data_IF_157176937899
#
_entry.id   IF_157176937899
#
_cell.length_a   1.000
_cell.length_b   1.000
_cell.length_c   1.000
_cell.angle_alpha   90.00
_cell.angle_beta   90.00
_cell.angle_gamma   90.00
#
_symmetry.space_group_name_H-M   'P 1'
#
loop_
_entity.id
_entity.type
_entity.pdbx_description
1 polymer ?
#
# COMPACT_ATOMS: atom_id res chain seq x y z
N UNK A 1 -28.63 -77.77 28.46
CA UNK A 1 -28.09 -76.91 26.98
C UNK A 1 -28.56 -75.37 27.44
N UNK A 2 -28.27 -74.46 27.37
CA UNK A 2 -28.41 -73.56 27.65
C UNK A 2 -28.46 -72.15 26.58
N UNK A 3 -28.90 -71.68 26.04
CA UNK A 3 -28.94 -70.86 24.63
C UNK A 3 -28.75 -68.97 25.00
N UNK A 4 -27.55 -68.55 25.36
CA UNK A 4 -26.54 -67.33 25.86
C UNK A 4 -27.17 -66.79 24.38
N UNK A 5 -28.15 -65.80 24.43
CA UNK A 5 -28.49 -64.67 22.99
C UNK A 5 -28.07 -63.21 23.14
N UNK A 6 -26.43 -63.27 22.22
CA UNK A 6 -25.85 -62.46 22.89
C UNK A 6 -26.81 -61.02 21.45
N UNK A 7 -27.40 -60.07 22.11
CA UNK A 7 -27.61 -58.96 21.10
C UNK A 7 -26.56 -58.32 20.86
N UNK A 8 -26.53 -57.99 19.42
CA UNK A 8 -25.46 -57.04 19.33
C UNK A 8 -26.31 -55.71 18.75
N UNK A 9 -25.82 -54.98 19.56
CA UNK A 9 -26.31 -53.23 19.62
C UNK A 9 -25.07 -52.99 18.47
N UNK A 10 -25.72 -52.48 17.23
CA UNK A 10 -25.29 -51.40 16.10
C UNK A 10 -24.90 -49.79 16.62
N UNK A 11 -23.93 -49.41 17.12
CA UNK A 11 -23.72 -48.24 17.74
C UNK A 11 -23.14 -47.62 16.24
N UNK A 12 -24.92 -46.19 15.94
CA UNK A 12 -24.43 -45.96 14.81
C UNK A 12 -23.78 -44.62 14.97
N UNK A 13 -22.68 -44.16 14.16
CA UNK A 13 -22.12 -43.29 14.86
C UNK A 13 -22.62 -41.93 13.79
N UNK A 14 -23.48 -41.04 14.30
CA UNK A 14 -24.03 -39.98 13.62
C UNK A 14 -22.52 -39.09 13.34
N UNK A 15 -22.07 -38.55 12.02
CA UNK A 15 -21.25 -37.23 12.00
C UNK A 15 -22.07 -36.19 11.56
N UNK A 16 -22.02 -35.53 13.17
CA UNK A 16 -22.47 -33.92 12.96
C UNK A 16 -21.75 -32.98 12.32
N UNK A 17 -22.20 -32.57 10.90
CA UNK A 17 -21.63 -31.65 10.36
C UNK A 17 -22.22 -30.49 10.45
N UNK A 18 -21.61 -29.91 11.92
CA UNK A 18 -21.50 -28.28 11.90
C UNK A 18 -21.58 -27.48 10.66
N UNK A 19 -22.53 -26.40 10.84
CA UNK A 19 -22.34 -25.57 9.75
C UNK A 19 -20.76 -24.88 9.55
N UNK A 20 -19.77 -24.44 8.63
CA UNK A 20 -18.58 -24.17 8.32
C UNK A 20 -18.89 -22.43 8.77
N UNK A 21 -18.16 -22.14 9.93
CA UNK A 21 -18.19 -20.88 10.14
C UNK A 21 -17.66 -19.98 9.07
N UNK A 22 -18.14 -19.30 8.03
CA UNK A 22 -17.80 -18.27 7.18
C UNK A 22 -16.90 -17.04 7.96
N UNK A 23 -15.60 -17.33 7.13
CA UNK A 23 -14.29 -16.34 8.00
C UNK A 23 -14.88 -14.92 7.47
N UNK A 24 -15.30 -13.95 8.14
CA UNK A 24 -15.26 -12.84 7.70
C UNK A 24 -14.34 -11.93 6.83
N UNK A 25 -14.05 -11.87 5.86
CA UNK A 25 -13.26 -11.44 5.10
C UNK A 25 -12.83 -9.64 5.60
N UNK A 26 -11.49 -9.29 5.84
CA UNK A 26 -11.57 -8.89 6.24
C UNK A 26 -11.24 -7.45 5.41
N UNK A 27 -11.89 -5.99 5.40
CA UNK A 27 -11.57 -5.06 3.86
C UNK A 27 -10.73 -4.96 3.72
N UNK A 28 -11.05 -4.24 2.43
CA UNK A 28 -9.09 -3.52 1.65
C UNK A 28 -8.69 -2.09 2.58
N UNK A 29 -7.93 -2.25 3.06
CA UNK A 29 -7.71 -1.22 3.69
C UNK A 29 -5.78 -0.34 3.18
N UNK A 30 -5.34 -0.98 2.25
CA UNK A 30 -4.37 -1.02 1.45
C UNK A 30 -4.05 -1.15 -0.04
N UNK A 31 -3.98 -0.15 -0.69
CA UNK A 31 -3.31 -0.52 -2.22
C UNK A 31 -2.98 0.21 -2.77
N UNK A 32 -1.96 0.08 -3.42
CA UNK A 32 -1.22 1.05 -4.82
C UNK A 32 -1.85 1.60 -6.08
N UNK A 33 -2.29 2.66 -5.99
CA UNK A 33 -2.88 3.50 -7.56
C UNK A 33 -2.53 2.77 -8.52
N UNK A 34 -4.07 1.77 -8.83
CA UNK A 34 -3.83 1.75 -10.32
C UNK A 34 -3.12 2.53 -11.38
N UNK A 35 -3.65 3.91 -11.61
CA UNK A 35 -3.54 4.99 -12.40
C UNK A 35 -2.35 5.69 -11.76
N UNK A 36 -1.31 6.89 -12.16
CA UNK A 36 -1.12 8.06 -11.68
C UNK A 36 -1.84 9.69 -11.37
N UNK A 37 -1.64 10.63 -11.17
CA UNK A 37 -2.92 11.69 -11.33
C UNK A 37 -2.19 12.37 -12.45
N UNK A 38 -1.09 11.71 -13.10
CA UNK A 38 -0.53 11.94 -14.62
C UNK A 38 0.37 13.57 -14.86
N UNK A 39 0.32 14.38 -13.68
CA UNK A 39 1.12 15.36 -13.08
C UNK A 39 2.74 15.33 -12.69
N UNK A 40 3.06 14.21 -13.00
CA UNK A 40 4.01 13.80 -12.80
C UNK A 40 4.42 14.03 -11.13
N UNK A 41 5.37 14.94 -10.51
CA UNK A 41 5.51 14.86 -8.98
C UNK A 41 4.20 15.97 -8.23
N UNK A 42 3.98 16.54 -9.48
CA UNK A 42 2.89 17.78 -9.18
C UNK A 42 1.49 16.90 -8.71
N UNK A 43 0.95 16.63 -7.18
CA UNK A 43 0.46 15.95 -6.79
C UNK A 43 -1.19 16.85 -6.04
N UNK A 44 -0.66 18.16 -6.42
CA UNK A 44 -1.28 19.52 -5.55
C UNK A 44 -1.57 19.09 -4.02
N UNK A 45 -0.30 19.10 -3.50
CA UNK A 45 0.24 18.49 -2.34
C UNK A 45 -0.32 17.39 -1.58
N UNK A 46 -0.15 17.45 -0.70
CA UNK A 46 -0.88 16.24 0.37
C UNK A 46 -2.17 15.63 0.33
N UNK A 47 -3.31 16.68 0.15
CA UNK A 47 -4.47 16.79 -0.23
C UNK A 47 -5.21 16.62 -1.29
N UNK A 48 -4.40 16.74 -2.74
CA UNK A 48 -4.81 15.93 -3.58
C UNK A 48 -4.02 14.38 -4.20
N UNK A 49 -3.21 14.38 -3.23
CA UNK A 49 -2.41 13.00 -3.64
C UNK A 49 -3.66 12.20 -2.62
N UNK A 50 -4.33 12.46 -1.37
CA UNK A 50 -4.94 11.68 -0.43
C UNK A 50 -6.47 11.65 -1.42
N UNK A 51 -6.91 13.02 -2.25
CA UNK A 51 -8.29 13.10 -2.81
C UNK A 51 -8.08 11.77 -4.27
N UNK A 52 -7.04 11.67 -4.74
CA UNK A 52 -6.60 10.42 -5.49
C UNK A 52 -7.04 9.34 -5.29
N UNK A 53 -6.42 8.99 -3.77
CA UNK A 53 -6.28 7.71 -3.38
C UNK A 53 -7.74 7.44 -2.35
N UNK A 54 -8.73 8.49 -2.12
CA UNK A 54 -10.37 8.70 -1.29
C UNK A 54 -11.06 8.30 -3.11
N UNK A 55 -10.45 8.65 -4.22
CA UNK A 55 -11.36 8.68 -5.65
C UNK A 55 -11.67 7.14 -6.06
N UNK A 56 -10.15 6.54 -6.13
CA UNK A 56 -9.75 5.36 -6.04
C UNK A 56 -10.49 4.13 -5.67
N UNK A 57 -10.63 4.42 -4.57
CA UNK A 57 -11.02 3.37 -3.37
C UNK A 57 -12.63 3.79 -3.71
N UNK A 58 -13.23 4.64 -3.86
CA UNK A 58 -14.59 4.92 -4.03
C UNK A 58 -14.78 4.17 -5.40
N UNK A 59 -14.22 4.17 -6.17
CA UNK A 59 -14.60 3.81 -7.14
C UNK A 59 -14.38 2.06 -7.18
N UNK A 60 -14.30 1.66 -6.26
CA UNK A 60 -14.54 -0.21 -6.03
C UNK A 60 -15.16 0.14 -4.74
N UNK A 61 -16.21 0.71 -4.38
CA UNK A 61 -16.84 0.76 -3.04
C UNK A 61 -16.27 0.70 -2.05
N UNK A 62 -15.20 1.10 -1.87
CA UNK A 62 -14.19 1.17 -0.73
C UNK A 62 -14.33 3.06 -0.02
N UNK A 63 -14.86 3.72 -0.49
CA UNK A 63 -14.73 5.24 0.06
C UNK A 63 -16.29 5.82 0.44
N UNK A 64 -16.89 5.43 0.20
CA UNK A 64 -18.56 5.71 0.33
C UNK A 64 -19.45 5.32 1.58
N UNK A 65 -18.59 4.44 2.20
CA UNK A 65 -18.79 3.64 3.51
C UNK A 65 -18.65 4.47 5.01
N UNK A 66 -17.57 5.85 4.65
CA UNK A 66 -17.34 6.69 5.60
C UNK A 66 -15.41 6.23 5.84
N UNK A 67 -14.93 5.32 5.10
CA UNK A 67 -13.82 5.18 4.99
C UNK A 67 -13.09 6.94 4.96
N UNK A 68 -11.98 6.87 5.15
CA UNK A 68 -11.19 7.77 5.12
C UNK A 68 -9.52 7.66 4.60
N UNK A 69 -9.29 7.51 2.83
CA UNK A 69 -8.25 7.29 2.86
C UNK A 69 -6.95 8.74 2.60
N UNK A 70 -5.47 7.80 2.73
CA UNK A 70 -4.02 8.95 2.73
C UNK A 70 -3.33 8.19 1.99
N UNK A 71 -2.64 9.18 1.37
CA UNK A 71 -1.11 8.65 0.44
C UNK A 71 -0.64 8.85 1.48
N UNK A 72 0.33 7.67 1.61
CA UNK A 72 1.86 7.55 2.50
C UNK A 72 2.76 8.54 1.46
N UNK A 73 2.74 9.62 2.20
CA UNK A 73 3.71 10.71 1.63
C UNK A 73 4.53 11.23 2.72
N UNK A 74 5.57 11.80 2.85
CA UNK A 74 6.21 12.61 3.68
C UNK A 74 6.08 14.32 3.19
N UNK A 75 5.93 15.08 4.32
CA UNK A 75 6.27 16.20 3.63
C UNK A 75 6.88 17.25 4.67
N UNK A 76 8.26 18.32 3.63
CA UNK A 76 8.86 19.01 4.13
C UNK A 76 8.24 20.64 4.75
N UNK A 77 9.03 20.69 5.71
CA UNK A 77 8.75 22.43 6.27
C UNK A 77 8.81 23.80 5.77
N UNK A 78 8.51 23.35 4.59
CA UNK A 78 8.73 24.80 3.65
C UNK A 78 7.25 25.39 3.21
N UNK A 79 7.03 26.78 3.00
CA UNK A 79 6.36 27.36 2.75
C UNK A 79 5.00 27.58 3.61
N UNK A 80 5.39 27.64 5.26
CA UNK A 80 4.60 27.70 5.78
C UNK A 80 4.01 26.59 6.12
N UNK A 81 3.89 24.88 5.83
CA UNK A 81 3.81 24.24 5.91
C UNK A 81 4.36 23.21 6.76
N UNK A 82 3.94 22.40 8.05
CA UNK A 82 4.38 21.91 8.72
C UNK A 82 4.77 20.88 8.06
N UNK A 83 6.02 20.11 8.45
CA UNK A 83 6.75 19.04 8.47
C UNK A 83 5.97 17.29 8.79
N UNK A 84 5.72 16.98 8.18
CA UNK A 84 4.54 15.71 7.93
C UNK A 84 5.65 14.38 8.04
N UNK A 85 5.02 13.37 8.28
CA UNK A 85 5.72 11.76 8.55
C UNK A 85 4.54 11.17 7.68
N UNK A 86 5.19 10.72 6.80
CA UNK A 86 4.07 9.28 6.33
C UNK A 86 3.78 8.41 7.70
N UNK A 87 4.36 8.09 8.30
CA UNK A 87 3.65 6.92 9.01
C UNK A 87 2.58 7.75 9.86
N UNK A 88 2.72 8.86 10.18
CA UNK A 88 2.15 9.77 11.28
C UNK A 88 0.48 9.63 10.98
N UNK A 89 0.42 9.50 9.26
CA UNK A 89 -0.76 9.50 8.47
C UNK A 89 -1.79 8.73 8.25
N UNK A 90 -1.26 7.25 8.18
CA UNK A 90 -2.16 5.85 7.37
C UNK A 90 -2.73 4.93 8.47
N UNK A 91 -2.89 5.46 10.13
CA UNK A 91 -3.64 4.85 10.83
C UNK A 91 -2.75 3.73 10.94
N UNK A 92 -3.38 2.85 12.38
CA UNK A 92 -2.51 2.13 13.54
C UNK A 92 -2.64 1.02 13.04
N UNK A 93 -3.20 0.59 11.79
CA UNK A 93 -3.50 -0.92 11.13
C UNK A 93 -4.79 -1.48 11.91
N UNK A 94 -5.03 -3.64 11.93
CA UNK A 94 -4.13 -3.88 10.38
C UNK A 94 -3.98 -3.36 8.83
N UNK A 95 -3.35 -3.67 8.22
CA UNK A 95 -4.07 -3.18 7.18
C UNK A 95 -4.22 -4.59 5.89
N UNK A 96 -4.86 -4.86 5.08
CA UNK A 96 -5.40 -5.82 4.45
C UNK A 96 -5.24 -5.05 2.54
N UNK A 97 -5.21 -6.08 1.87
CA UNK A 97 -5.16 -5.79 0.38
C UNK A 97 -6.91 -5.85 0.05
N UNK A 98 -6.86 -5.44 -1.41
CA UNK A 98 -8.54 -5.74 -2.16
C UNK A 98 -9.08 -7.40 -2.19
N UNK A 99 -7.69 -8.31 -2.40
CA UNK A 99 -8.06 -9.54 -1.92
C UNK A 99 -7.95 -9.95 -0.40
N UNK A 100 -8.55 -9.31 0.47
CA UNK A 100 -8.85 -9.33 2.02
C UNK A 100 -7.02 -10.24 2.43
N UNK A 101 -5.80 -10.01 1.75
CA UNK A 101 -4.70 -10.33 2.21
C UNK A 101 -4.05 -9.44 2.97
N UNK A 102 -3.50 -9.98 4.18
CA UNK A 102 -2.63 -9.15 5.24
C UNK A 102 -1.06 -8.51 4.66
N UNK A 103 -1.20 -7.26 5.17
CA UNK A 103 0.03 -6.26 4.66
C UNK A 103 0.48 -6.44 6.03
N UNK A 104 0.34 -6.13 6.84
CA UNK A 104 1.19 -5.39 8.26
C UNK A 104 -0.20 -5.53 9.46
N UNK A 105 0.24 -5.38 10.10
CA UNK A 105 -0.74 -5.84 11.91
C UNK A 105 -0.54 -4.06 12.36
N UNK A 106 0.68 -3.70 12.35
CA UNK A 106 0.59 -1.83 13.03
C UNK A 106 1.70 -1.64 12.47
N UNK A 107 1.12 -0.22 12.81
CA UNK A 107 2.80 0.82 12.15
C UNK A 107 4.15 0.32 12.32
N UNK A 108 4.52 -0.48 13.49
CA UNK A 108 6.31 -0.84 13.65
C UNK A 108 6.49 -1.92 12.67
N UNK A 109 5.50 -2.64 13.13
CA UNK A 109 5.40 -4.48 11.59
C UNK A 109 5.42 -3.47 10.23
N UNK A 110 4.89 -2.43 10.06
CA UNK A 110 4.57 -2.11 8.70
C UNK A 110 6.37 -1.82 8.28
N UNK A 111 7.04 -1.04 8.99
CA UNK A 111 7.98 -0.63 8.88
C UNK A 111 9.47 -1.65 9.30
N UNK A 112 9.23 -2.57 9.15
CA UNK A 112 10.25 -3.90 9.64
C UNK A 112 9.88 -4.59 8.53
N UNK A 113 11.03 -5.36 8.23
CA UNK A 113 11.23 -6.64 7.08
C UNK A 113 9.88 -7.81 6.76
N UNK A 114 9.05 -7.83 8.01
CA UNK A 114 8.48 -8.65 8.40
C UNK A 114 7.19 -8.31 7.57
N UNK A 115 6.56 -6.84 6.90
CA UNK A 115 5.57 -6.23 6.13
C UNK A 115 5.82 -7.30 4.71
N UNK A 116 4.05 -7.43 4.58
CA UNK A 116 3.66 -8.18 3.24
C UNK A 116 3.20 -7.28 2.05
N UNK A 117 4.29 -6.23 1.84
CA UNK A 117 4.24 -5.35 0.60
C UNK A 117 5.27 -5.66 -0.13
N UNK A 118 4.97 -6.66 -1.21
CA UNK A 118 6.09 -7.48 -1.95
C UNK A 118 5.05 -7.24 -3.40
N UNK A 119 5.11 -7.98 -4.59
CA UNK A 119 5.16 -7.78 -6.10
C UNK A 119 3.38 -8.26 -5.91
N UNK A 120 3.28 -9.28 -5.52
CA UNK A 120 1.84 -10.66 -5.44
C UNK A 120 0.87 -9.57 -4.29
N UNK A 121 1.09 -8.85 -3.41
CA UNK A 121 0.50 -8.50 -2.44
C UNK A 121 0.00 -6.96 -2.45
N UNK A 122 0.95 -6.20 -3.05
CA UNK A 122 1.05 -4.59 -3.19
C UNK A 122 -0.07 -4.33 -4.38
N UNK A 123 -1.13 -5.10 -4.62
CA UNK A 123 -2.28 -5.11 -5.53
C UNK A 123 -3.06 -3.56 -5.68
N UNK A 124 -3.73 -3.32 -7.01
CA UNK A 124 -4.12 -2.04 -7.03
C UNK A 124 -5.80 -2.12 -6.29
N UNK A 125 -6.63 -0.84 -6.66
CA UNK A 125 -7.80 -1.11 -5.95
C UNK A 125 -8.62 -1.65 -6.05
N UNK A 126 -8.43 -2.36 -7.72
CA UNK A 126 -9.47 -3.35 -8.41
C UNK A 126 -9.22 -5.24 -7.88
N UNK A 127 -7.79 -4.92 -7.02
CA UNK A 127 -7.44 -6.18 -6.92
C UNK A 127 -6.26 -6.96 -8.07
N UNK A 128 -5.87 -5.84 -9.08
CA UNK A 128 -4.79 -6.28 -9.77
C UNK A 128 -3.15 -6.50 -9.38
N UNK A 129 -2.45 -6.98 -9.71
CA UNK A 129 -1.16 -7.22 -10.04
C UNK A 129 -0.64 -5.66 -10.48
N UNK A 130 0.19 -4.90 -9.62
CA UNK A 130 1.12 -3.58 -10.68
C UNK A 130 2.13 -3.75 -11.00
N UNK A 131 1.93 -3.64 -12.30
CA UNK A 131 3.42 -3.97 -12.97
C UNK A 131 4.69 -3.46 -12.70
N UNK A 132 5.58 -4.43 -11.96
CA UNK A 132 6.72 -4.18 -11.32
C UNK A 132 8.28 -4.66 -12.71
N UNK A 133 9.12 -4.70 -11.83
CA UNK A 133 10.73 -4.88 -12.19
C UNK A 133 10.18 -6.14 -12.97
N UNK A 134 10.99 -6.19 -14.66
CA UNK A 134 10.54 -7.28 -15.59
C UNK A 134 9.52 -7.57 -16.43
N UNK A 135 8.47 -6.54 -15.78
CA UNK A 135 7.24 -5.96 -16.87
C UNK A 135 7.24 -4.69 -17.54
N UNK A 136 6.23 -4.79 -18.67
CA UNK A 136 6.52 -3.73 -19.64
C UNK A 136 4.83 -3.25 -19.71
N UNK A 137 4.83 -1.80 -19.57
CA UNK A 137 5.53 -0.52 -18.82
C UNK A 137 6.03 -1.35 -17.67
N UNK A 138 7.23 -1.22 -17.06
CA UNK A 138 7.90 -0.88 -15.75
C UNK A 138 7.52 -0.09 -14.52
N UNK A 139 6.08 0.02 -13.82
CA UNK A 139 6.05 0.92 -12.99
C UNK A 139 6.31 0.50 -10.97
N UNK A 140 7.64 0.37 -11.32
CA UNK A 140 7.64 -0.03 -9.54
C UNK A 140 8.15 0.63 -8.56
N UNK A 141 8.71 1.96 -8.92
CA UNK A 141 8.67 3.05 -8.03
C UNK A 141 7.45 3.63 -7.44
N UNK A 142 7.30 3.90 -6.46
CA UNK A 142 6.56 4.48 -5.49
C UNK A 142 6.74 5.91 -5.07
N UNK A 143 5.84 6.46 -5.04
CA UNK A 143 6.08 7.89 -4.67
C UNK A 143 5.82 8.05 -2.84
N UNK A 144 7.42 8.53 -1.90
CA UNK A 144 6.83 8.50 -0.51
C UNK A 144 7.48 9.95 -0.29
N UNK A 145 8.50 10.59 -0.53
CA UNK A 145 9.27 11.66 0.20
C UNK A 145 9.56 10.76 1.48
N UNK A 146 10.07 9.76 2.14
CA UNK A 146 10.08 8.93 3.30
C UNK A 146 11.37 8.30 3.57
N UNK A 147 12.11 8.27 4.75
CA UNK A 147 13.28 7.17 4.97
C UNK A 147 12.21 6.21 5.47
N UNK A 148 13.09 4.60 5.43
CA UNK A 148 12.46 3.68 5.58
C UNK A 148 11.85 3.07 6.97
N UNK A 149 12.09 4.48 7.85
CA UNK A 149 11.04 4.06 9.08
C UNK A 149 9.93 5.46 8.82
N UNK A 150 9.37 5.98 7.58
CA UNK A 150 8.53 6.57 7.19
C UNK A 150 8.37 8.04 7.41
N UNK A 151 9.67 8.50 8.26
CA UNK A 151 9.74 9.66 8.47
C UNK A 151 9.92 10.40 6.83
N UNK A 152 10.16 11.43 7.11
CA UNK A 152 10.59 13.08 6.09
C UNK A 152 12.11 12.16 5.87
N UNK A 153 12.37 12.07 4.66
CA UNK A 153 13.85 12.35 4.65
C UNK A 153 14.54 13.63 4.36
N UNK A 154 15.83 12.95 4.70
CA UNK A 154 16.78 14.36 5.49
C UNK A 154 17.14 14.36 3.86
N UNK A 155 16.96 16.12 3.28
CA UNK A 155 17.44 16.88 2.42
C UNK A 155 16.78 17.83 2.64
N UNK A 156 16.52 18.95 1.66
CA UNK A 156 15.56 19.90 0.97
C UNK A 156 14.71 19.36 0.46
N UNK A 157 13.12 19.94 0.64
CA UNK A 157 12.10 19.69 0.01
C UNK A 157 11.97 19.44 -1.81
N UNK A 158 13.02 20.09 -2.31
CA UNK A 158 13.25 19.91 -3.51
C UNK A 158 13.62 18.88 -4.16
N UNK A 159 14.55 18.05 -3.20
CA UNK A 159 15.30 17.27 -3.39
C UNK A 159 14.48 15.72 -2.82
N UNK A 160 13.83 16.04 -2.16
CA UNK A 160 13.35 14.63 -1.28
C UNK A 160 11.52 14.59 -1.66
N UNK A 161 10.83 15.49 -2.10
CA UNK A 161 9.53 15.81 -1.76
C UNK A 161 8.98 16.15 -2.84
N UNK A 162 9.27 16.63 -4.15
CA UNK A 162 8.49 17.38 -5.56
C UNK A 162 8.35 18.98 -4.79
N UNK A 163 9.34 19.76 -4.08
CA UNK A 163 8.90 20.54 -3.42
C UNK A 163 7.51 20.44 -3.02
N UNK A 164 7.19 19.74 -2.01
CA UNK A 164 6.34 19.20 -1.62
C UNK A 164 4.60 18.40 -2.58
N UNK A 165 5.57 18.04 -3.31
CA UNK A 165 4.41 17.35 -4.64
C UNK A 165 3.59 18.40 -5.33
N UNK A 166 4.26 19.98 -5.30
CA UNK A 166 3.82 21.23 -6.16
C UNK A 166 4.88 21.23 -7.35
N UNK A 167 5.94 19.96 -7.94
CA UNK A 167 6.72 20.41 -9.05
C UNK A 167 6.15 18.88 -9.92
N UNK A 168 6.13 19.11 -11.13
CA UNK A 168 6.05 18.50 -11.97
C UNK A 168 7.48 18.30 -12.97
N UNK A 169 8.38 19.29 -12.75
CA UNK A 169 9.45 19.11 -13.52
C UNK A 169 10.90 19.00 -12.37
N UNK A 170 11.61 20.13 -12.43
CA UNK A 170 12.48 20.34 -11.09
C UNK A 170 12.47 19.64 -10.21
N UNK A 171 13.90 19.40 -9.38
CA UNK A 171 13.58 18.62 -8.20
C UNK A 171 13.98 17.14 -7.92
N UNK A 172 13.78 16.54 -7.07
CA UNK A 172 13.44 14.71 -6.97
C UNK A 172 12.44 13.99 -5.50
N UNK A 173 12.40 13.17 -5.40
CA UNK A 173 11.34 12.59 -4.32
C UNK A 173 12.29 11.06 -4.34
N UNK A 174 12.09 10.48 -2.95
CA UNK A 174 12.67 9.78 -2.67
C UNK A 174 11.49 8.63 -3.29
N UNK A 175 11.91 7.46 -3.81
CA UNK A 175 11.11 6.41 -3.62
C UNK A 175 11.46 5.10 -3.09
N UNK A 176 10.37 4.26 -2.74
CA UNK A 176 10.41 2.58 -2.73
C UNK A 176 9.66 2.40 -3.99
N UNK A 177 9.92 0.39 -3.08
CA UNK A 177 10.06 -0.34 -4.54
C UNK A 177 8.70 -1.46 -3.61
N UNK A 178 7.32 -1.21 -4.51
CA UNK A 178 6.17 -2.30 -4.01
C UNK A 178 6.33 -3.40 -4.36
N UNK A 179 7.59 -3.65 -5.22
CA UNK A 179 7.93 -5.40 -5.36
C UNK A 179 9.01 -5.91 -4.57
N UNK A 180 9.78 -4.66 -3.93
CA UNK A 180 11.24 -5.40 -3.20
C UNK A 180 12.34 -5.66 -4.20
N UNK A 181 11.97 -5.83 -5.39
CA UNK A 181 13.62 -5.60 -6.47
C UNK A 181 14.18 -4.88 -6.89
N UNK A 182 15.33 -5.12 -6.84
CA UNK A 182 16.50 -4.21 -7.64
C UNK A 182 16.92 -2.73 -6.50
N UNK A 183 17.66 -2.37 -6.85
CA UNK A 183 17.98 -1.07 -6.41
C UNK A 183 19.17 -1.25 -5.55
N UNK A 184 19.86 -0.62 -4.86
CA UNK A 184 21.03 -0.49 -3.33
C UNK A 184 20.13 -1.27 -2.65
N UNK A 185 18.53 -1.13 -2.17
CA UNK A 185 17.92 -1.61 -1.01
C UNK A 185 16.69 -2.14 -1.51
N UNK A 186 16.20 -3.20 -0.31
CA UNK A 186 15.18 -3.88 -1.05
C UNK A 186 13.94 -2.97 0.01
N UNK A 187 14.10 -1.70 -0.16
CA UNK A 187 12.33 -1.15 1.02
C UNK A 187 11.82 -0.80 -0.35
N UNK A 188 10.52 -1.20 0.45
CA UNK A 188 8.95 -0.86 0.04
C UNK A 188 8.68 0.68 -0.51
N UNK A 189 9.48 1.78 0.95
CA UNK A 189 9.31 3.23 1.15
C UNK A 189 10.58 3.94 0.73
N UNK A 190 11.94 3.14 1.01
CA UNK A 190 12.64 4.25 0.85
C UNK A 190 14.26 3.20 0.35
N UNK A 191 14.33 3.31 -1.29
CA UNK A 191 15.63 2.99 -2.11
C UNK A 191 16.12 4.15 -2.27
N UNK A 192 15.93 4.99 -3.23
CA UNK A 192 16.48 5.36 -4.16
C UNK A 192 15.91 6.93 -4.32
N UNK A 193 16.29 8.20 -4.70
CA UNK A 193 15.53 9.53 -5.97
C UNK A 193 15.29 8.97 -7.27
N UNK A 194 14.25 9.81 -7.22
CA UNK A 194 13.56 10.09 -8.94
C UNK A 194 15.00 10.65 -9.45
N UNK A 195 14.62 10.58 -10.64
CA UNK A 195 15.32 11.73 -12.16
C UNK A 195 15.42 12.82 -11.67
N UNK A 196 14.14 12.82 -11.88
CA UNK A 196 12.94 14.49 -11.54
C UNK A 196 12.03 14.37 -10.77
N UNK A 197 11.28 15.64 -10.83
CA UNK A 197 10.00 15.27 -10.62
C UNK A 197 8.43 15.40 -11.76
N UNK A 198 9.12 15.62 -13.07
CA UNK A 198 9.07 15.02 -14.15
C UNK A 198 8.13 14.03 -14.30
N UNK A 199 6.72 13.52 -14.95
CA UNK A 199 6.51 12.04 -15.55
C UNK A 199 7.44 11.54 -16.41
N UNK A 200 7.98 12.16 -17.19
CA UNK A 200 8.86 11.59 -18.25
C UNK A 200 9.82 10.93 -17.49
N UNK A 201 10.44 12.03 -16.61
CA UNK A 201 11.85 10.85 -15.96
C UNK A 201 11.30 10.17 -14.62
N UNK A 202 9.81 10.13 -14.10
CA UNK A 202 9.25 9.42 -13.37
C UNK A 202 9.61 8.03 -14.03
N UNK A 203 8.88 7.69 -15.24
CA UNK A 203 9.38 6.83 -15.92
C UNK A 203 10.70 6.43 -16.67
N UNK A 204 11.48 7.02 -16.64
CA UNK A 204 12.30 6.93 -17.33
C UNK A 204 13.62 6.41 -15.75
N UNK A 205 13.07 6.56 -14.40
CA UNK A 205 13.61 6.06 -13.25
C UNK A 205 13.30 4.43 -13.17
N UNK A 206 11.89 4.59 -13.38
CA UNK A 206 10.99 3.11 -13.37
C UNK A 206 10.44 3.06 -13.11
N UNK A 207 9.20 4.51 -12.32
CA UNK A 207 8.04 4.72 -11.96
C UNK A 207 7.22 5.61 -13.25
N UNK A 208 6.12 5.50 -12.66
CA UNK A 208 5.08 6.22 -13.09
C UNK A 208 4.35 7.35 -11.92
N UNK A 209 4.41 7.68 -11.01
CA UNK A 209 3.81 8.34 -10.18
C UNK A 209 3.17 7.97 -9.42
N UNK A 210 3.03 6.67 -9.48
CA UNK A 210 2.25 5.98 -8.15
C UNK A 210 1.85 5.99 -6.79
N UNK A 211 1.07 5.79 -6.30
CA UNK A 211 0.78 5.87 -4.34
C UNK A 211 1.02 4.84 -3.91
N UNK A 212 0.88 4.57 -2.87
CA UNK A 212 0.35 3.21 -1.45
C UNK A 212 -0.78 4.48 -1.02
N UNK A 213 -1.85 3.85 -0.45
CA UNK A 213 -2.94 4.39 -0.58
C UNK A 213 -3.51 3.17 0.85
N UNK A 214 -3.76 4.23 1.94
CA UNK A 214 -4.16 3.50 3.20
C UNK A 214 -5.18 3.89 3.49
N UNK A 215 -6.22 3.29 4.61
CA UNK A 215 -7.30 3.56 5.12
C UNK A 215 -6.67 3.89 6.62
N UNK A 216 -7.39 4.80 7.40
CA UNK A 216 -6.97 5.30 8.87
C UNK A 216 -8.01 5.44 9.68
N UNK A 217 -9.04 4.87 9.33
CA UNK A 217 -10.47 4.30 10.04
C UNK A 217 -11.00 3.20 10.43
#
# INVERSE_FOLDING_TARGET
MTITKYFFMLASLGMLFGPAAAQEQQPMSFFVTSEPIGDGGNLGGLAGADAHCQSLAAAVGRGDDGTTWRAYLSQASINGLPQVNARDRIGDGPWYNADSVYIAMNIDDLHEDRNNVRKYTALDENGNEVNGRGDQPNRHDILTGSDSMGRLAQGDAADTTCSNYTSNSDGHVILGHHDRLGGPSASWNATHSSRSCSHEDLRATGGDGLLYCFAID
#
